data_IF_062008007577
#
_entry.id   IF_062008007577
#
_cell.length_a   1.000
_cell.length_b   1.000
_cell.length_c   1.000
_cell.angle_alpha   90.00
_cell.angle_beta   90.00
_cell.angle_gamma   90.00
#
_symmetry.space_group_name_H-M   'P 1'
#
loop_
_entity.id
_entity.type
_entity.pdbx_description
1 polymer ?
#
# COMPACT_ATOMS: atom_id res chain seq x y z
N UNK A 1 -6.47 10.43 14.06
CA UNK A 1 -6.58 9.08 13.39
C UNK A 1 -4.87 9.61 12.48
N UNK A 2 -4.02 8.45 12.69
CA UNK A 2 -3.11 8.48 11.71
C UNK A 2 -2.76 6.93 11.33
N UNK A 3 -2.40 6.78 9.77
CA UNK A 3 -2.50 5.56 9.41
C UNK A 3 -1.41 5.05 8.89
N UNK A 4 -0.14 6.14 8.80
CA UNK A 4 1.09 5.82 7.58
C UNK A 4 2.29 6.18 9.01
N UNK A 5 2.15 6.08 10.01
CA UNK A 5 2.75 5.85 11.13
C UNK A 5 3.49 4.65 11.01
N UNK A 6 4.76 4.67 11.07
CA UNK A 6 5.76 3.26 11.33
C UNK A 6 6.80 3.92 12.51
N UNK A 7 7.39 2.60 13.09
CA UNK A 7 7.72 2.33 14.59
C UNK A 7 9.68 1.84 13.93
N UNK A 8 10.36 2.55 13.89
CA UNK A 8 11.60 1.86 13.86
C UNK A 8 12.55 2.55 15.24
N UNK A 9 12.92 1.00 16.18
CA UNK A 9 13.55 1.46 17.18
C UNK A 9 12.92 2.69 17.89
N UNK A 10 13.65 3.39 18.57
CA UNK A 10 13.05 5.10 18.95
C UNK A 10 12.70 6.24 17.85
N UNK A 11 12.65 5.64 16.96
CA UNK A 11 12.47 6.76 15.60
C UNK A 11 10.78 5.99 15.55
N UNK A 12 10.08 7.43 15.12
CA UNK A 12 8.62 7.39 15.02
C UNK A 12 8.62 8.36 13.24
N UNK A 13 7.90 7.55 12.40
CA UNK A 13 7.93 7.85 11.39
C UNK A 13 6.46 7.92 10.38
N UNK A 14 6.37 9.37 9.51
CA UNK A 14 5.13 10.15 9.67
C UNK A 14 5.42 10.16 7.56
N UNK A 15 4.18 9.50 7.33
CA UNK A 15 4.18 9.55 5.59
C UNK A 15 3.22 11.01 5.31
N UNK A 16 3.57 12.13 5.11
CA UNK A 16 2.95 13.13 4.97
C UNK A 16 1.34 13.27 3.81
N UNK A 17 1.87 12.93 2.82
CA UNK A 17 1.00 12.72 2.06
C UNK A 17 -0.60 12.41 1.79
N UNK A 18 0.19 10.50 2.56
CA UNK A 18 -1.28 9.68 2.41
C UNK A 18 -2.22 9.83 4.17
N UNK A 19 -1.54 11.02 4.85
CA UNK A 19 -2.26 11.45 5.96
C UNK A 19 -3.16 12.37 5.17
N UNK A 20 -2.51 13.35 4.37
CA UNK A 20 -3.45 14.14 3.85
C UNK A 20 -4.31 13.77 3.22
N UNK A 21 -4.39 12.82 2.21
CA UNK A 21 -5.21 12.25 0.81
C UNK A 21 -6.44 11.45 2.08
N UNK A 22 -5.87 10.37 2.80
CA UNK A 22 -6.61 9.96 3.31
C UNK A 22 -8.16 10.27 4.20
N UNK A 23 -7.66 11.64 4.91
CA UNK A 23 -8.17 12.54 5.68
C UNK A 23 -9.04 13.82 4.44
N UNK A 24 -8.27 13.78 3.31
CA UNK A 24 -9.55 14.40 2.29
C UNK A 24 -10.25 14.25 1.36
N UNK A 25 -9.85 13.19 1.46
CA UNK A 25 -11.07 11.80 0.28
C UNK A 25 -12.11 11.61 0.91
N UNK A 26 -11.75 11.13 2.56
CA UNK A 26 -13.00 10.29 3.17
C UNK A 26 -13.73 11.09 4.30
N UNK A 27 -13.03 12.69 4.55
CA UNK A 27 -13.31 13.67 5.52
C UNK A 27 -14.04 14.89 5.18
N UNK A 28 -13.55 15.13 4.08
CA UNK A 28 -13.61 16.53 3.61
C UNK A 28 -14.24 15.96 2.08
N UNK A 29 -15.59 16.22 1.78
CA UNK A 29 -16.35 15.88 0.47
C UNK A 29 -15.49 16.63 -1.06
N UNK A 30 -14.01 16.94 -1.01
CA UNK A 30 -13.98 17.14 -2.61
C UNK A 30 -12.17 17.02 -2.86
N UNK A 31 -11.77 16.09 -2.05
CA UNK A 31 -10.33 15.23 -2.38
C UNK A 31 -9.99 15.08 -3.75
N UNK A 32 -8.75 15.45 -4.02
CA UNK A 32 -8.32 14.65 -5.54
C UNK A 32 -7.46 13.31 -5.67
N UNK A 33 -7.82 12.29 -4.27
CA UNK A 33 -7.47 11.63 -4.14
C UNK A 33 -6.05 11.51 -4.06
N UNK A 34 -5.28 10.49 -4.42
CA UNK A 34 -3.40 10.26 -4.95
C UNK A 34 -3.46 11.73 -5.44
N UNK A 35 -3.39 12.64 -6.32
CA UNK A 35 -3.29 13.98 -6.84
C UNK A 35 -3.31 15.15 -5.88
N UNK A 36 -4.17 14.94 -5.08
CA UNK A 36 -3.68 15.64 -3.60
C UNK A 36 -2.45 16.61 -2.90
N UNK A 37 -1.74 17.30 -3.68
CA UNK A 37 -0.18 17.50 -3.27
C UNK A 37 0.26 19.01 -2.39
N UNK A 38 -1.48 19.14 -2.41
CA UNK A 38 -1.47 20.38 -0.98
C UNK A 38 -1.74 19.90 0.31
N UNK A 39 -0.68 20.38 1.42
CA UNK A 39 -0.54 19.77 2.29
C UNK A 39 -1.66 21.36 3.35
N UNK A 40 -2.36 20.52 4.27
CA UNK A 40 -3.05 21.23 5.03
C UNK A 40 -2.65 21.56 6.39
N UNK A 41 -2.83 22.33 7.30
CA UNK A 41 -2.59 22.48 8.80
C UNK A 41 -3.39 21.63 9.49
N UNK A 42 -4.44 21.02 9.16
CA UNK A 42 -5.31 19.85 10.23
C UNK A 42 -4.39 18.71 9.85
N UNK A 43 -3.85 18.37 8.62
CA UNK A 43 -2.50 17.28 8.80
C UNK A 43 -1.60 17.17 9.42
N UNK A 44 -1.11 18.32 9.59
CA UNK A 44 0.02 18.51 10.46
C UNK A 44 -0.31 18.60 12.10
N UNK A 45 -1.34 19.12 12.06
CA UNK A 45 -1.97 19.15 13.58
C UNK A 45 -1.99 18.06 14.35
N UNK A 46 -3.00 16.79 13.18
CA UNK A 46 -3.16 15.39 13.62
C UNK A 46 -1.49 14.76 13.96
N UNK A 47 -0.89 14.90 13.44
CA UNK A 47 0.09 14.45 13.49
C UNK A 47 0.88 15.14 14.79
N UNK A 48 1.10 16.19 15.13
CA UNK A 48 1.24 17.20 16.30
C UNK A 48 0.98 16.42 17.26
N UNK A 49 -0.62 15.93 17.44
CA UNK A 49 -1.90 15.07 18.31
C UNK A 49 -1.27 14.09 18.82
N UNK A 50 -0.66 13.44 18.17
CA UNK A 50 0.05 11.98 18.00
C UNK A 50 1.46 11.63 18.33
N UNK A 51 2.13 12.78 18.14
CA UNK A 51 3.40 12.88 18.56
C UNK A 51 3.68 13.08 19.91
N UNK A 52 4.00 11.37 20.71
CA UNK A 52 4.23 11.58 21.98
C UNK A 52 5.62 11.52 22.52
N UNK A 53 6.20 12.28 22.97
CA UNK A 53 8.02 12.11 23.34
C UNK A 53 8.88 11.35 22.52
N UNK A 54 9.00 11.35 21.49
CA UNK A 54 9.83 9.96 20.59
C UNK A 54 10.78 10.73 20.59
N UNK A 55 12.49 9.86 20.29
CA UNK A 55 13.93 10.61 20.46
C UNK A 55 14.16 10.90 19.60
N UNK A 56 13.04 10.30 18.28
CA UNK A 56 13.33 11.15 16.71
C UNK A 56 11.82 10.96 16.06
N UNK A 57 11.70 11.98 15.59
CA UNK A 57 10.57 11.99 14.91
C UNK A 57 10.78 12.21 13.43
N UNK A 58 10.44 11.60 12.11
CA UNK A 58 10.74 11.89 10.74
C UNK A 58 9.35 12.31 10.26
N UNK A 59 9.33 13.49 9.42
CA UNK A 59 8.14 13.57 8.49
C UNK A 59 8.57 13.83 7.20
N UNK A 60 8.13 12.33 5.88
CA UNK A 60 8.35 12.46 4.88
C UNK A 60 7.19 12.84 4.05
N UNK A 61 8.08 14.13 3.65
CA UNK A 61 6.97 14.74 2.41
C UNK A 61 6.87 14.70 0.51
N UNK A 62 7.45 13.29 0.93
CA UNK A 62 7.37 12.37 -0.68
C UNK A 62 5.52 13.12 -1.04
N UNK A 63 5.78 13.30 -2.13
CA UNK A 63 4.41 13.92 -3.27
C UNK A 63 4.08 15.29 -2.57
N UNK A 64 4.71 15.73 -1.52
CA UNK A 64 3.91 17.04 -1.19
C UNK A 64 4.83 18.50 -1.99
N UNK A 65 4.01 19.10 -2.63
CA UNK A 65 4.22 20.14 -3.69
C UNK A 65 4.10 21.38 -2.97
N UNK A 66 3.37 21.49 -2.15
CA UNK A 66 2.85 23.34 -1.49
C UNK A 66 2.26 22.85 -0.69
N UNK A 67 1.71 24.18 0.25
CA UNK A 67 1.33 23.91 1.90
C UNK A 67 0.63 25.21 2.00
N UNK A 68 -0.55 25.22 3.10
CA UNK A 68 -1.26 26.49 3.01
C UNK A 68 -0.41 27.74 4.22
N UNK A 69 -0.68 28.55 4.04
CA UNK A 69 0.06 29.35 4.85
C UNK A 69 0.46 28.88 6.82
N UNK A 70 0.96 29.18 7.28
CA UNK A 70 1.44 29.40 8.96
C UNK A 70 1.70 28.03 9.35
N UNK A 71 2.48 26.89 8.84
CA UNK A 71 2.11 25.68 8.95
C UNK A 71 3.96 25.53 9.98
N UNK A 72 4.66 26.46 9.93
CA UNK A 72 5.96 26.76 10.90
C UNK A 72 5.71 26.66 12.12
N UNK A 73 4.59 26.99 12.37
CA UNK A 73 4.25 27.15 13.78
C UNK A 73 4.19 25.52 14.60
N UNK A 74 3.65 24.55 13.57
CA UNK A 74 2.85 23.18 13.96
C UNK A 74 4.45 22.45 13.89
N UNK A 75 4.99 22.88 13.00
CA UNK A 75 6.58 22.00 12.69
C UNK A 75 7.49 22.42 13.91
N UNK A 76 7.06 23.60 14.63
CA UNK A 76 7.79 23.98 16.11
C UNK A 76 7.18 23.16 17.00
N UNK A 77 6.09 23.23 17.12
CA UNK A 77 5.44 22.18 18.20
C UNK A 77 6.01 20.34 17.82
N UNK A 78 5.63 20.57 16.98
CA UNK A 78 6.27 19.47 16.88
C UNK A 78 7.74 18.74 17.16
N UNK A 79 8.91 19.52 17.12
CA UNK A 79 9.88 20.02 17.38
C UNK A 79 10.27 19.77 18.58
N UNK A 80 9.48 20.31 19.43
CA UNK A 80 9.20 21.00 21.31
C UNK A 80 9.01 19.01 21.33
N UNK A 81 8.04 18.71 20.99
CA UNK A 81 7.61 17.14 21.39
C UNK A 81 8.52 15.92 21.29
N UNK A 82 9.83 16.36 20.30
CA UNK A 82 10.65 15.04 20.21
C UNK A 82 11.76 15.80 20.16
N UNK A 83 13.02 14.68 20.68
CA UNK A 83 14.28 15.11 20.82
C UNK A 83 15.21 15.61 19.23
N UNK A 84 14.70 15.29 18.58
CA UNK A 84 15.29 15.44 16.68
C UNK A 84 13.82 15.35 16.06
N UNK A 85 13.77 16.00 15.23
CA UNK A 85 12.79 16.41 14.19
C UNK A 85 13.38 16.31 12.80
N UNK A 86 13.12 15.82 11.85
CA UNK A 86 13.98 15.27 10.62
C UNK A 86 12.72 15.30 9.21
N UNK A 87 12.70 16.27 8.41
CA UNK A 87 12.04 16.41 7.38
C UNK A 87 12.52 15.94 6.14
N UNK A 88 11.94 15.41 5.27
CA UNK A 88 12.53 14.19 4.51
C UNK A 88 12.00 14.49 2.90
N UNK A 89 12.59 14.45 1.58
CA UNK A 89 11.81 14.61 0.31
C UNK A 89 10.99 16.23 0.59
N UNK A 90 11.52 17.09 1.38
CA UNK A 90 10.76 18.09 1.01
C UNK A 90 11.66 19.27 -0.23
N UNK A 91 10.31 19.68 -0.71
CA UNK A 91 10.97 21.03 -1.63
C UNK A 91 12.49 22.02 -1.08
N UNK A 92 12.98 22.30 -1.61
CA UNK A 92 13.49 23.62 -1.66
C UNK A 92 12.44 24.77 -1.21
N UNK A 93 11.70 24.64 -2.54
CA UNK A 93 10.58 26.19 -2.20
C UNK A 93 9.81 26.07 -1.25
N UNK A 94 9.47 24.72 -0.54
CA UNK A 94 8.76 24.82 0.81
C UNK A 94 10.01 25.06 2.03
N UNK A 95 11.00 24.79 1.60
CA UNK A 95 12.09 25.19 2.88
C UNK A 95 11.85 26.81 3.10
N UNK A 96 12.11 26.97 1.45
CA UNK A 96 12.67 28.57 1.93
C UNK A 96 11.18 29.51 1.88
N UNK A 97 10.53 28.97 1.28
CA UNK A 97 8.86 29.78 1.50
C UNK A 97 8.19 30.03 3.33
N UNK A 98 8.72 29.05 3.80
CA UNK A 98 8.17 28.81 5.10
C UNK A 98 9.47 29.15 6.29
N UNK A 99 10.82 29.98 5.82
CA UNK A 99 11.84 30.19 6.62
C UNK A 99 12.85 29.29 6.94
N UNK A 100 12.25 27.89 6.85
CA UNK A 100 13.50 26.86 7.48
C UNK A 100 15.04 26.61 7.47
N UNK A 101 15.22 27.62 6.25
CA UNK A 101 16.17 27.16 5.63
C UNK A 101 17.17 28.18 6.63
N UNK A 102 16.52 28.90 8.24
CA UNK A 102 17.14 29.36 9.19
C UNK A 102 18.19 28.00 9.94
N UNK A 103 17.39 26.58 9.74
CA UNK A 103 18.23 25.51 10.54
C UNK A 103 19.27 25.24 9.44
N UNK A 104 20.74 25.19 9.87
CA UNK A 104 21.39 25.16 9.18
C UNK A 104 22.55 23.50 10.11
N UNK A 105 21.67 22.79 9.77
CA UNK A 105 22.75 21.38 10.49
C UNK A 105 23.87 21.20 9.26
N UNK A 106 24.64 20.86 9.74
CA UNK A 106 26.06 19.88 9.00
C UNK A 106 25.76 18.95 7.91
N UNK A 107 24.71 18.33 8.73
CA UNK A 107 24.11 17.06 8.10
C UNK A 107 23.23 16.90 6.69
N UNK A 108 22.90 18.31 6.53
CA UNK A 108 21.41 18.40 5.88
C UNK A 108 21.94 18.06 4.11
N UNK A 109 21.26 17.32 3.68
CA UNK A 109 21.69 17.17 2.09
C UNK A 109 20.65 17.57 1.11
N UNK A 110 21.12 18.46 0.53
CA UNK A 110 20.00 19.15 -0.76
C UNK A 110 20.13 18.56 -2.22
N UNK A 111 19.75 17.98 -3.16
CA UNK A 111 20.00 16.97 -4.10
C UNK A 111 18.62 17.78 -4.60
N UNK A 112 19.46 18.24 -6.00
CA UNK A 112 18.59 18.64 -7.07
C UNK A 112 16.87 19.46 -6.97
N UNK A 113 17.19 20.50 -5.44
CA UNK A 113 16.12 21.58 -5.08
C UNK A 113 15.94 20.75 -3.83
N UNK A 114 15.57 19.19 -3.88
CA UNK A 114 14.87 18.51 -2.84
C UNK A 114 16.00 18.32 -1.51
N UNK A 115 15.22 18.71 -0.36
CA UNK A 115 16.20 18.09 0.69
C UNK A 115 15.74 16.68 1.10
N UNK A 116 17.02 15.50 0.77
CA UNK A 116 16.43 14.29 1.35
C UNK A 116 16.65 14.23 2.67
N UNK A 117 16.99 15.08 3.48
CA UNK A 117 17.27 15.22 4.81
C UNK A 117 17.71 16.71 5.69
N UNK A 118 16.36 17.14 5.69
CA UNK A 118 16.82 18.67 6.51
C UNK A 118 16.30 18.28 8.58
N UNK A 119 17.50 18.33 8.98
CA UNK A 119 17.14 18.15 10.33
C UNK A 119 16.53 19.56 10.99
N UNK A 120 15.82 20.04 11.44
CA UNK A 120 15.32 20.83 12.50
C UNK A 120 16.19 21.37 13.83
N UNK A 121 17.05 20.53 13.96
CA UNK A 121 17.70 20.46 15.27
C UNK A 121 19.32 20.78 15.36
N UNK A 122 19.80 21.40 16.15
CA UNK A 122 21.17 22.07 15.99
C UNK A 122 21.91 20.82 16.34
N UNK A 123 21.65 19.40 17.25
CA UNK A 123 22.28 18.71 17.53
C UNK A 123 22.64 17.45 16.25
N UNK A 124 23.96 16.83 16.59
CA UNK A 124 24.38 16.06 15.44
C UNK A 124 24.25 14.93 15.52
N UNK A 125 23.32 14.23 15.93
CA UNK A 125 22.56 12.78 15.72
C UNK A 125 22.75 12.51 14.37
N UNK A 126 23.30 11.85 13.75
CA UNK A 126 22.86 11.68 12.33
C UNK A 126 22.35 10.12 12.10
N UNK A 127 20.95 10.38 11.72
CA UNK A 127 20.23 9.10 11.28
C UNK A 127 20.64 8.74 10.22
N UNK A 128 21.09 7.07 10.06
CA UNK A 128 21.30 6.60 8.66
C UNK A 128 20.03 6.91 7.80
N UNK A 129 19.87 7.49 6.75
CA UNK A 129 18.57 7.98 5.86
C UNK A 129 18.32 6.97 5.03
N UNK A 130 19.13 5.83 4.49
CA UNK A 130 19.19 4.82 3.47
C UNK A 130 18.47 3.89 4.00
N UNK A 131 18.30 3.99 5.59
CA UNK A 131 16.99 2.92 5.55
C UNK A 131 15.82 3.24 5.81
N UNK A 132 15.44 4.85 5.85
CA UNK A 132 13.99 5.41 5.83
C UNK A 132 13.28 4.83 4.17
N UNK A 133 13.15 3.67 4.06
CA UNK A 133 13.09 3.04 2.70
C UNK A 133 11.51 2.14 2.59
N UNK A 134 10.66 1.93 1.71
CA UNK A 134 10.02 0.64 1.43
C UNK A 134 10.24 -0.56 1.86
N UNK A 135 11.67 -0.80 2.19
CA UNK A 135 12.23 -2.27 3.16
C UNK A 135 11.89 -2.14 4.63
N UNK A 136 11.35 -1.03 5.50
CA UNK A 136 10.99 -0.63 6.31
C UNK A 136 9.27 -0.90 6.65
N UNK A 137 8.57 -0.44 6.00
CA UNK A 137 7.13 -0.77 5.39
C UNK A 137 7.30 -1.79 5.10
N UNK A 138 7.96 -2.70 4.63
CA UNK A 138 7.82 -4.15 4.22
C UNK A 138 8.10 -5.19 5.44
N UNK A 139 8.85 -4.73 6.45
CA UNK A 139 9.48 -5.26 7.58
C UNK A 139 8.42 -4.97 8.36
N UNK A 140 7.74 -4.10 8.86
CA UNK A 140 6.81 -3.83 9.36
C UNK A 140 5.32 -5.13 9.08
N UNK A 141 5.08 -4.55 7.90
CA UNK A 141 4.04 -5.48 7.26
C UNK A 141 4.11 -7.11 7.18
N UNK A 142 5.22 -7.49 6.94
CA UNK A 142 5.79 -9.19 7.90
C UNK A 142 5.17 -9.31 9.00
N UNK A 143 6.07 -7.91 9.86
CA UNK A 143 5.34 -8.80 11.51
C UNK A 143 3.95 -8.85 12.10
N UNK A 144 3.21 -7.92 11.25
CA UNK A 144 1.68 -7.59 11.54
C UNK A 144 1.49 -8.57 10.75
N UNK A 145 1.54 -9.09 9.34
CA UNK A 145 0.78 -10.28 8.94
C UNK A 145 1.08 -11.71 9.35
N UNK A 146 2.41 -11.49 10.20
CA UNK A 146 2.78 -12.70 10.72
C UNK A 146 1.65 -13.37 12.60
N UNK A 147 0.93 -12.10 12.57
CA UNK A 147 0.21 -12.25 14.16
C UNK A 147 -1.59 -12.96 13.18
N UNK A 148 -1.38 -13.18 12.25
CA UNK A 148 -3.27 -13.62 11.59
C UNK A 148 -2.66 -14.49 10.42
N UNK A 149 -1.34 -15.54 10.97
CA UNK A 149 -0.83 -16.45 10.32
C UNK A 149 -1.30 -17.72 11.38
N UNK A 150 -2.32 -18.43 11.00
CA UNK A 150 -2.50 -19.89 11.98
C UNK A 150 -1.91 -20.90 11.38
N UNK A 151 -1.21 -21.66 12.45
CA UNK A 151 -0.20 -22.57 11.59
C UNK A 151 -0.80 -23.88 12.20
N UNK A 152 -1.67 -24.38 12.51
CA UNK A 152 -2.67 -25.04 13.67
C UNK A 152 -3.02 -26.26 12.90
N UNK A 153 -2.60 -26.36 11.56
CA UNK A 153 -2.34 -27.67 10.86
C UNK A 153 -2.75 -28.11 9.47
N UNK A 154 -2.18 -29.09 8.84
CA UNK A 154 -1.97 -29.13 7.47
C UNK A 154 -3.28 -29.80 7.11
N UNK A 155 -3.36 -28.50 6.40
CA UNK A 155 -4.85 -28.54 5.56
C UNK A 155 -4.91 -28.50 4.28
N UNK A 156 -5.83 -29.41 3.88
CA UNK A 156 -5.88 -29.28 2.20
C UNK A 156 -6.92 -28.65 1.74
N UNK A 157 -6.58 -27.35 1.01
CA UNK A 157 -7.17 -26.57 0.44
C UNK A 157 -8.33 -26.56 -0.22
N UNK A 158 -9.50 -25.61 0.33
CA UNK A 158 -10.29 -25.88 0.10
C UNK A 158 -10.74 -25.65 -1.71
N UNK A 159 -9.95 -24.59 -2.08
CA UNK A 159 -10.25 -24.11 -3.52
C UNK A 159 -9.10 -24.50 -4.68
N UNK A 160 -8.30 -25.49 -4.03
CA UNK A 160 -7.33 -26.00 -5.10
C UNK A 160 -6.93 -27.34 -4.73
N UNK A 161 -5.76 -28.16 -5.34
CA UNK A 161 -5.35 -29.30 -5.52
C UNK A 161 -4.13 -29.27 -4.47
N UNK A 162 -3.85 -28.46 -3.33
CA UNK A 162 -2.65 -28.47 -3.06
C UNK A 162 -2.95 -28.79 -1.44
N UNK A 163 -2.15 -29.03 -0.36
CA UNK A 163 -1.89 -28.74 0.95
C UNK A 163 -1.23 -27.45 1.45
N UNK A 164 -1.93 -26.66 2.17
CA UNK A 164 -1.25 -25.68 2.95
C UNK A 164 -0.84 -26.05 4.82
N UNK A 165 0.30 -25.55 5.01
CA UNK A 165 0.57 -26.01 6.70
C UNK A 165 -0.04 -24.65 7.54
N UNK A 166 -0.20 -23.44 6.56
CA UNK A 166 -1.08 -22.56 7.63
C UNK A 166 -1.74 -21.91 6.83
N UNK A 167 -2.83 -21.24 7.73
CA UNK A 167 -4.09 -20.04 6.91
C UNK A 167 -3.38 -18.57 7.50
N UNK A 168 -3.84 -17.83 6.51
CA UNK A 168 -4.02 -16.28 6.52
C UNK A 168 -5.67 -15.82 7.00
N UNK A 169 -5.14 -15.45 8.17
CA UNK A 169 -6.83 -14.45 8.29
C UNK A 169 -6.76 -13.53 7.91
N UNK A 170 -7.08 -12.50 6.51
CA UNK A 170 -6.76 -11.58 6.40
C UNK A 170 -7.94 -10.46 6.48
N UNK A 171 -8.95 -11.00 7.18
CA UNK A 171 -10.29 -10.34 7.21
C UNK A 171 -9.75 -9.58 9.13
N UNK A 172 -8.98 -10.67 9.63
CA UNK A 172 -8.60 -10.11 11.11
C UNK A 172 -7.56 -9.34 11.11
N UNK A 173 -6.88 -9.31 9.94
CA UNK A 173 -5.80 -8.48 9.72
C UNK A 173 -6.17 -6.91 9.45
N UNK A 174 -7.57 -7.19 7.97
CA UNK A 174 -7.91 -5.48 7.35
C UNK A 174 -8.40 -5.28 9.20
N UNK A 175 -9.11 -5.79 9.92
CA UNK A 175 -10.40 -5.79 10.90
C UNK A 175 -9.06 -4.89 11.89
N UNK A 176 -8.24 -5.61 12.25
CA UNK A 176 -7.45 -5.62 13.69
C UNK A 176 -6.31 -3.93 13.57
N UNK A 177 -5.45 -4.19 12.13
CA UNK A 177 -4.30 -3.32 11.87
C UNK A 177 -4.91 -2.51 10.68
N UNK A 178 -6.73 -2.38 10.96
CA UNK A 178 -7.36 -1.39 9.50
C UNK A 178 -6.04 0.05 9.29
N UNK A 179 -5.57 0.83 10.64
CA UNK A 179 -4.94 2.04 9.48
C UNK A 179 -3.69 1.63 8.98
N UNK A 180 -3.32 0.46 9.18
CA UNK A 180 -1.96 -0.21 8.43
C UNK A 180 -2.10 -0.14 7.08
N UNK A 181 -3.90 -1.24 7.09
CA UNK A 181 -3.87 -1.62 6.18
C UNK A 181 -4.26 -0.52 5.01
N UNK A 182 -5.13 0.37 5.17
CA UNK A 182 -5.25 1.67 4.38
C UNK A 182 -4.14 2.57 4.16
N UNK A 183 -3.46 2.62 4.75
CA UNK A 183 -1.41 2.98 4.53
C UNK A 183 -1.43 1.90 3.32
N UNK A 184 -1.31 0.48 3.39
CA UNK A 184 -0.94 -0.45 2.01
C UNK A 184 -1.91 -0.18 0.56
N UNK A 185 -3.28 0.10 0.82
CA UNK A 185 -3.67 -0.03 -0.14
C UNK A 185 -3.44 1.55 -0.79
N UNK A 186 -2.97 2.38 0.22
CA UNK A 186 -2.67 3.57 -0.67
C UNK A 186 -1.84 3.67 -1.41
N UNK A 187 -0.20 2.67 -0.54
CA UNK A 187 0.74 1.95 -1.61
C UNK A 187 0.40 1.74 -3.15
N UNK A 188 -0.78 0.71 -2.96
CA UNK A 188 -1.25 -0.25 -4.37
C UNK A 188 -1.49 0.50 -5.00
N UNK A 189 -2.18 2.21 -4.51
CA UNK A 189 -2.81 3.13 -5.55
C UNK A 189 -2.04 3.42 -6.26
N UNK A 190 -0.71 4.02 -5.75
CA UNK A 190 0.49 4.40 -6.60
C UNK A 190 1.00 3.93 -7.69
N UNK A 191 1.80 2.90 -7.37
CA UNK A 191 2.09 1.26 -7.89
C UNK A 191 0.75 1.49 -9.19
N UNK A 192 -0.65 1.08 -8.93
CA UNK A 192 -1.67 0.81 -10.03
C UNK A 192 -1.61 2.33 -10.54
N UNK A 193 -1.58 3.48 -10.23
CA UNK A 193 -0.97 4.63 -11.12
C UNK A 193 -0.26 4.52 -12.29
N UNK A 194 1.24 4.63 -11.38
CA UNK A 194 2.15 4.10 -12.67
C UNK A 194 1.83 3.12 -13.50
N UNK A 195 1.73 2.01 -12.84
CA UNK A 195 0.96 0.80 -13.97
C UNK A 195 0.73 1.11 -14.99
N UNK A 196 -0.82 1.69 -14.81
CA UNK A 196 -1.90 1.55 -15.82
C UNK A 196 -2.73 2.60 -15.88
N UNK A 197 -2.25 3.79 -15.38
CA UNK A 197 -3.13 4.83 -15.54
C UNK A 197 -2.28 6.01 -16.00
N UNK A 198 -0.95 5.78 -15.99
CA UNK A 198 -0.08 7.21 -16.40
C UNK A 198 0.54 6.32 -17.76
N UNK A 199 -0.17 7.67 -19.12
CA UNK A 199 0.24 7.40 -20.83
C UNK A 199 -1.13 6.73 -21.53
N UNK A 200 -1.19 6.73 -22.53
CA UNK A 200 -1.49 6.97 -23.89
C UNK A 200 -3.04 5.70 -23.93
N UNK A 201 -2.66 4.83 -22.90
CA UNK A 201 -3.92 4.28 -22.02
C UNK A 201 -4.95 4.91 -21.44
N UNK A 202 -6.25 5.50 -22.54
CA UNK A 202 -7.62 6.95 -21.99
C UNK A 202 -8.22 6.15 -21.78
N UNK A 203 -8.43 4.81 -21.39
CA UNK A 203 -9.43 4.44 -20.68
C UNK A 203 -9.31 4.01 -18.94
N UNK A 204 -9.90 4.43 -18.12
CA UNK A 204 -9.62 4.20 -16.75
C UNK A 204 -10.56 2.98 -16.81
N UNK A 205 -9.83 1.95 -16.08
CA UNK A 205 -10.17 0.78 -15.94
C UNK A 205 -11.15 0.83 -14.70
N UNK A 206 -12.31 -0.49 -15.02
CA UNK A 206 -13.04 -1.26 -13.73
C UNK A 206 -12.52 -1.93 -13.00
N UNK A 207 -12.80 -1.33 -11.54
CA UNK A 207 -12.16 -2.52 -10.65
C UNK A 207 -12.99 -3.67 -9.91
N UNK A 208 -12.45 -4.41 -10.40
CA UNK A 208 -13.57 -5.93 -10.18
C UNK A 208 -13.38 -6.55 -9.01
N UNK A 209 -14.05 -6.36 -8.05
CA UNK A 209 -14.13 -7.46 -6.96
C UNK A 209 -14.98 -7.93 -6.77
N UNK A 210 -14.70 -9.47 -5.87
CA UNK A 210 -15.43 -11.04 -5.59
C UNK A 210 -15.98 -11.52 -4.19
N UNK A 211 -15.54 -10.51 -3.11
CA UNK A 211 -15.78 -10.69 -1.83
C UNK A 211 -16.22 -9.52 -1.56
N UNK A 212 -16.53 -9.25 -0.19
CA UNK A 212 -16.49 -8.20 1.09
C UNK A 212 -14.93 -7.48 1.00
N UNK A 213 -14.09 -8.58 1.48
CA UNK A 213 -12.95 -8.14 1.86
C UNK A 213 -11.75 -7.11 0.14
N UNK A 214 -12.06 -7.94 -0.61
CA UNK A 214 -11.79 -6.76 -2.21
C UNK A 214 -12.04 -5.58 -2.26
N UNK A 215 -14.34 -5.83 -2.04
CA UNK A 215 -15.27 -4.94 -1.74
C UNK A 215 -14.66 -3.42 -1.26
N UNK A 216 -13.98 -3.51 -0.06
CA UNK A 216 -13.52 -2.89 0.85
C UNK A 216 -12.15 -1.62 -0.02
N UNK A 217 -11.30 -3.25 -0.24
CA UNK A 217 -9.65 -2.64 -1.37
C UNK A 217 -10.77 -2.00 -2.18
N UNK A 218 -10.87 -2.40 -3.22
CA UNK A 218 -11.83 -1.67 -4.22
C UNK A 218 -12.02 -0.45 -4.16
N UNK A 219 -12.81 -0.57 -2.89
CA UNK A 219 -13.89 1.40 -2.77
C UNK A 219 -12.56 1.96 -2.22
N UNK A 220 -11.02 1.54 -1.55
CA UNK A 220 -10.22 2.53 -0.83
C UNK A 220 -9.52 2.84 -2.74
N UNK A 221 -9.58 1.89 -3.28
CA UNK A 221 -8.75 2.71 -4.62
C UNK A 221 -9.57 3.12 -5.24
N UNK A 222 -10.81 2.77 -5.42
CA UNK A 222 -11.85 4.22 -5.81
C UNK A 222 -11.77 5.52 -5.50
N UNK A 223 -11.85 5.42 -4.55
CA UNK A 223 -11.92 6.76 -3.58
C UNK A 223 -10.19 7.57 -4.04
N UNK A 224 -9.34 6.77 -3.60
CA UNK A 224 -8.18 7.46 -3.78
C UNK A 224 -7.54 7.48 -5.78
N UNK A 225 -8.36 6.79 -6.34
CA UNK A 225 -7.85 6.74 -8.14
C UNK A 225 -9.12 7.47 -9.28
N UNK A 226 -10.32 7.70 -8.52
CA UNK A 226 -11.72 8.12 -9.30
C UNK A 226 -11.89 7.04 -9.95
N UNK A 227 -11.92 5.57 -9.96
CA UNK A 227 -11.94 4.68 -10.52
C UNK A 227 -13.47 3.93 -10.31
N UNK A 228 -14.23 3.43 -11.49
CA UNK A 228 -15.75 2.76 -10.98
C UNK A 228 -15.41 1.21 -10.38
N UNK A 229 -16.41 0.77 -9.60
CA UNK A 229 -16.37 -0.55 -9.35
C UNK A 229 -17.50 -1.57 -9.66
N UNK A 230 -16.92 -2.79 -10.01
CA UNK A 230 -17.83 -3.74 -10.49
C UNK A 230 -17.61 -5.14 -9.55
N UNK A 231 -18.94 -5.19 -8.89
CA UNK A 231 -19.00 -5.94 -7.79
C UNK A 231 -19.61 -7.67 -8.49
N UNK A 232 -18.96 -8.68 -8.26
CA UNK A 232 -18.99 -10.39 -9.46
C UNK A 232 -19.13 -10.80 -7.76
N UNK A 233 -20.02 -10.70 -7.15
CA UNK A 233 -20.47 -11.39 -5.34
C UNK A 233 -20.21 -13.19 -6.05
N UNK A 234 -19.55 -13.90 -4.72
CA UNK A 234 -19.64 -15.68 -4.87
C UNK A 234 -18.70 -15.82 -6.17
N UNK A 235 -18.00 -15.50 -6.36
CA UNK A 235 -17.04 -16.22 -7.76
C UNK A 235 -16.16 -16.72 -6.38
N UNK A 236 -16.03 -18.18 -7.14
CA UNK A 236 -14.90 -19.00 -6.66
C UNK A 236 -15.08 -20.28 -6.56
N UNK A 237 -14.18 -21.23 -7.27
CA UNK A 237 -14.49 -22.49 -8.01
C UNK A 237 -14.98 -23.54 -7.95
N UNK A 238 -16.05 -23.35 -6.43
CA UNK A 238 -17.04 -24.17 -5.92
C UNK A 238 -18.45 -23.45 -6.37
N UNK A 239 -18.43 -22.19 -6.69
CA UNK A 239 -19.55 -21.09 -6.69
C UNK A 239 -20.11 -21.31 -7.67
N UNK A 240 -21.55 -21.10 -8.13
CA UNK A 240 -22.07 -20.80 -9.31
C UNK A 240 -22.55 -19.44 -9.72
N UNK A 241 -22.32 -19.19 -10.77
CA UNK A 241 -22.53 -17.40 -11.45
C UNK A 241 -24.09 -17.08 -11.42
N UNK A 242 -25.03 -17.15 -10.44
CA UNK A 242 -26.48 -16.70 -10.18
C UNK A 242 -26.96 -15.59 -10.96
N UNK A 243 -26.21 -14.62 -11.77
CA UNK A 243 -26.50 -14.27 -12.68
C UNK A 243 -26.45 -14.02 -14.42
N UNK A 244 -26.88 -14.11 -15.31
CA UNK A 244 -26.94 -13.24 -16.50
C UNK A 244 -25.74 -11.87 -16.60
N UNK A 245 -24.30 -12.79 -17.16
CA UNK A 245 -23.69 -11.63 -16.99
C UNK A 245 -23.40 -10.80 -18.24
N UNK A 246 -24.20 -11.30 -19.22
CA UNK A 246 -23.91 -10.51 -20.47
C UNK A 246 -24.67 -8.89 -20.48
N UNK A 247 -24.72 -8.31 -19.46
CA UNK A 247 -25.07 -7.04 -19.22
C UNK A 247 -24.28 -6.08 -18.52
N UNK A 248 -23.45 -6.68 -17.60
CA UNK A 248 -22.58 -5.88 -16.40
C UNK A 248 -21.19 -5.70 -17.15
N UNK A 249 -20.88 -6.50 -17.74
CA UNK A 249 -19.53 -6.32 -18.52
C UNK A 249 -19.34 -5.58 -19.70
N UNK A 250 -18.61 -4.14 -20.10
CA UNK A 250 -18.77 -3.34 -20.91
C UNK A 250 -18.18 -4.10 -22.22
N UNK A 251 -17.91 -4.22 -23.18
CA UNK A 251 -16.95 -4.70 -24.55
C UNK A 251 -16.05 -3.57 -24.58
N UNK A 252 -14.87 -3.93 -24.78
CA UNK A 252 -13.99 -3.15 -24.92
C UNK A 252 -13.40 -2.03 -24.03
N UNK A 253 -13.98 -2.71 -23.13
CA UNK A 253 -13.54 -1.45 -21.49
C UNK A 253 -12.10 -2.45 -20.68
N UNK A 254 -11.63 -1.79 -20.22
CA UNK A 254 -10.40 -2.15 -19.28
C UNK A 254 -10.90 -2.38 -17.97
N UNK A 255 -10.49 -3.48 -17.26
CA UNK A 255 -10.82 -4.13 -16.19
C UNK A 255 -9.39 -4.71 -15.32
N UNK A 256 -9.33 -4.38 -13.88
CA UNK A 256 -8.43 -4.66 -12.90
C UNK A 256 -8.91 -5.50 -11.93
N UNK A 257 -8.36 -6.61 -11.73
CA UNK A 257 -8.77 -7.67 -10.69
C UNK A 257 -8.05 -7.33 -9.16
N UNK A 258 -9.67 -6.95 -8.11
CA UNK A 258 -8.99 -6.76 -6.93
C UNK A 258 -9.12 -8.38 -5.86
N UNK A 259 -8.55 -8.31 -5.40
CA UNK A 259 -8.43 -9.49 -4.72
C UNK A 259 -7.82 -8.99 -3.17
N UNK A 260 -8.21 -9.70 -1.88
CA UNK A 260 -7.42 -9.47 -0.80
C UNK A 260 -6.30 -10.36 -0.21
N UNK A 261 -6.18 -12.19 -0.84
CA UNK A 261 -5.20 -12.75 -0.81
C UNK A 261 -5.01 -13.27 -2.43
N UNK A 262 -3.72 -13.89 -2.90
CA UNK A 262 -3.93 -14.50 -3.92
C UNK A 262 -2.85 -15.28 -3.96
N UNK A 263 -3.23 -16.45 -3.55
CA UNK A 263 -2.61 -17.97 -3.34
C UNK A 263 -2.22 -18.73 -4.67
N UNK A 264 -2.96 -19.11 -5.43
CA UNK A 264 -2.80 -19.93 -6.78
C UNK A 264 -3.28 -18.95 -7.79
N UNK A 265 -4.17 -18.24 -7.66
CA UNK A 265 -4.91 -16.80 -8.57
C UNK A 265 -6.10 -17.68 -9.17
N UNK A 266 -6.75 -18.96 -8.67
CA UNK A 266 -7.61 -19.88 -9.60
C UNK A 266 -9.07 -18.41 -9.44
N UNK A 267 -9.22 -17.84 -8.62
CA UNK A 267 -10.21 -16.76 -8.31
C UNK A 267 -10.18 -15.58 -9.68
N UNK A 268 -8.95 -15.29 -9.21
CA UNK A 268 -8.20 -14.13 -10.77
C UNK A 268 -8.62 -14.93 -12.02
N UNK A 269 -7.90 -16.10 -12.42
CA UNK A 269 -7.95 -16.74 -13.93
C UNK A 269 -9.35 -16.61 -13.90
N UNK A 270 -10.60 -17.20 -13.01
CA UNK A 270 -11.77 -17.50 -13.35
C UNK A 270 -12.86 -15.88 -13.61
N UNK A 271 -12.80 -14.88 -13.02
CA UNK A 271 -12.68 -13.27 -13.50
C UNK A 271 -12.13 -13.10 -14.73
N UNK A 272 -10.88 -13.31 -14.95
CA UNK A 272 -10.33 -12.89 -16.47
C UNK A 272 -10.67 -12.95 -17.55
N UNK A 273 -11.18 -14.35 -17.46
CA UNK A 273 -12.24 -15.73 -18.21
C UNK A 273 -13.51 -14.99 -18.46
N UNK A 274 -14.14 -14.51 -17.84
CA UNK A 274 -15.21 -13.93 -17.65
C UNK A 274 -15.47 -11.98 -18.31
N UNK A 275 -14.44 -11.76 -17.71
CA UNK A 275 -14.25 -10.43 -18.35
C UNK A 275 -14.04 -10.63 -20.11
N UNK A 276 -13.17 -11.57 -20.26
CA UNK A 276 -12.35 -11.74 -21.86
C UNK A 276 -14.00 -12.44 -22.56
N UNK A 277 -14.33 -13.40 -22.25
CA UNK A 277 -15.29 -13.76 -22.50
C UNK A 277 -16.77 -12.98 -23.04
N UNK A 278 -16.90 -11.70 -21.79
CA UNK A 278 -17.74 -11.19 -22.14
C UNK A 278 -17.68 -10.04 -23.44
N UNK A 279 -16.33 -9.66 -23.95
CA UNK A 279 -16.01 -8.83 -24.53
C UNK A 279 -15.03 -7.77 -24.50
N UNK A 280 -15.03 -7.63 -22.19
CA UNK A 280 -13.79 -6.79 -21.62
C UNK A 280 -12.27 -7.02 -21.73
N UNK A 281 -11.60 -6.02 -21.39
CA UNK A 281 -9.89 -6.26 -21.41
C UNK A 281 -9.52 -6.21 -20.47
N UNK A 282 -8.80 -7.72 -19.73
CA UNK A 282 -8.62 -7.58 -18.55
C UNK A 282 -7.09 -7.08 -18.78
N UNK A 283 -6.77 -6.84 -17.88
CA UNK A 283 -5.20 -5.13 -17.83
C UNK A 283 -4.32 -6.44 -16.74
N UNK A 284 -4.82 -6.84 -15.84
CA UNK A 284 -4.38 -7.18 -14.78
C UNK A 284 -4.97 -7.84 -13.37
N UNK A 285 -4.14 -8.06 -12.59
CA UNK A 285 -5.01 -7.99 -10.60
C UNK A 285 -4.13 -6.89 -10.01
N UNK A 286 -4.76 -6.41 -8.60
CA UNK A 286 -4.32 -6.20 -7.76
C UNK A 286 -4.19 -6.95 -6.48
N UNK A 287 -3.72 -7.21 -5.70
CA UNK A 287 -4.05 -7.60 -4.02
C UNK A 287 -3.22 -6.93 -3.06
N UNK A 288 -3.46 -7.10 -1.52
CA UNK A 288 -2.91 -6.76 -0.74
C UNK A 288 -1.73 -8.12 0.00
N UNK A 289 -2.01 -9.06 -0.47
CA UNK A 289 -1.25 -10.10 -0.19
C UNK A 289 -1.11 -10.93 -1.65
N UNK A 290 0.14 -11.68 -2.01
CA UNK A 290 0.30 -12.59 -2.94
C UNK A 290 1.05 -13.52 -2.63
N UNK A 291 0.75 -14.90 -2.97
CA UNK A 291 1.57 -16.17 -3.01
C UNK A 291 2.42 -16.07 -3.98
N UNK A 292 4.11 -16.08 -3.85
CA UNK A 292 4.99 -16.13 -5.29
C UNK A 292 5.07 -17.81 -5.13
N UNK A 293 4.42 -18.22 -6.87
CA UNK A 293 4.48 -19.65 -6.83
C UNK A 293 4.79 -20.07 -7.98
N UNK A 294 5.79 -19.69 -9.17
CA UNK A 294 7.04 -19.16 -9.60
C UNK A 294 7.77 -18.74 -9.49
N UNK A 295 9.69 -18.89 -10.06
CA UNK A 295 10.79 -18.16 -10.20
C UNK A 295 10.77 -17.08 -10.74
N UNK A 296 10.92 -15.95 -10.44
CA UNK A 296 10.93 -14.64 -11.38
C UNK A 296 11.31 -14.57 -13.01
N UNK A 297 11.72 -15.59 -12.93
CA UNK A 297 12.33 -15.71 -15.00
C UNK A 297 11.63 -16.88 -15.59
N UNK A 298 10.57 -16.88 -14.76
CA UNK A 298 9.12 -17.96 -15.24
C UNK A 298 7.99 -17.10 -15.57
N UNK A 299 7.61 -16.11 -15.03
CA UNK A 299 6.95 -14.76 -14.81
C UNK A 299 6.90 -14.33 -16.52
N UNK A 300 6.08 -14.49 -17.48
CA UNK A 300 6.22 -14.62 -18.40
C UNK A 300 5.65 -12.95 -18.51
N UNK A 301 4.49 -12.46 -17.78
CA UNK A 301 3.97 -11.26 -17.92
C UNK A 301 3.84 -10.85 -16.28
N UNK A 302 4.21 -9.61 -16.41
CA UNK A 302 4.13 -8.72 -14.69
C UNK A 302 2.62 -7.76 -14.97
N UNK A 303 1.72 -8.74 -15.15
CA UNK A 303 -0.11 -8.06 -15.01
C UNK A 303 -0.30 -8.50 -13.58
N UNK A 304 0.35 -8.57 -12.54
CA UNK A 304 -0.12 -8.77 -10.79
C UNK A 304 1.05 -7.59 -10.26
N UNK A 305 -0.09 -6.58 -9.36
CA UNK A 305 0.87 -6.02 -8.08
C UNK A 305 0.17 -6.53 -7.29
N UNK A 306 1.25 -6.25 -5.83
CA UNK A 306 0.82 -6.21 -4.75
C UNK A 306 1.64 -6.00 -3.70
N UNK A 307 1.21 -5.08 -2.65
CA UNK A 307 1.86 -4.89 -1.07
C UNK A 307 2.65 -5.67 -0.72
N UNK A 308 2.24 -6.93 -0.81
CA UNK A 308 3.32 -7.45 -0.33
C UNK A 308 3.06 -9.44 -0.86
N UNK A 309 4.52 -9.59 -1.18
CA UNK A 309 5.01 -11.18 -1.74
C UNK A 309 5.01 -12.41 -0.41
N UNK A 310 4.53 -13.28 0.05
CA UNK A 310 4.81 -14.32 0.26
C UNK A 310 6.13 -14.78 -0.70
N UNK A 311 7.16 -14.85 -0.53
CA UNK A 311 8.37 -16.14 -1.52
C UNK A 311 9.22 -16.66 -0.73
N UNK A 312 10.26 -17.15 -1.49
CA UNK A 312 11.03 -18.28 -1.24
C UNK A 312 11.98 -17.63 -0.27
N UNK A 313 12.48 -16.30 -0.40
CA UNK A 313 12.85 -15.66 0.30
C UNK A 313 12.33 -15.27 1.97
N UNK A 314 11.24 -15.05 1.62
CA UNK A 314 10.69 -14.86 3.26
C UNK A 314 9.44 -15.96 4.30
N UNK A 315 9.01 -16.86 3.16
CA UNK A 315 7.98 -17.85 3.56
C UNK A 315 8.49 -18.44 4.73
N UNK A 316 9.70 -18.79 4.96
CA UNK A 316 9.90 -19.88 6.58
C UNK A 316 9.65 -18.86 7.55
N UNK A 317 10.00 -17.48 7.62
CA UNK A 317 10.06 -16.96 8.67
C UNK A 317 8.53 -16.90 9.16
N UNK A 318 7.65 -16.63 7.85
CA UNK A 318 5.69 -16.70 8.16
C UNK A 318 5.34 -18.00 8.35
N UNK A 319 6.64 -19.24 8.16
CA UNK A 319 5.53 -20.37 8.34
C UNK A 319 4.48 -20.73 7.38
N UNK A 320 4.80 -20.44 6.19
CA UNK A 320 3.97 -20.42 4.83
C UNK A 320 4.19 -21.10 3.49
N UNK A 321 3.80 -22.46 3.48
CA UNK A 321 4.50 -23.59 2.79
C UNK A 321 3.70 -24.13 1.61
N UNK A 322 2.77 -23.98 0.69
CA UNK A 322 2.44 -25.03 -0.19
C UNK A 322 3.34 -26.22 -0.80
N UNK A 323 2.26 -27.28 -0.39
CA UNK A 323 2.89 -28.37 -1.00
C UNK A 323 1.71 -29.49 -1.61
N UNK A 324 2.31 -30.59 -2.31
CA UNK A 324 1.48 -31.46 -3.12
C UNK A 324 1.91 -32.77 -2.34
N UNK A 325 0.73 -33.51 -3.03
CA UNK A 325 1.72 -35.28 -2.40
C UNK A 325 1.90 -35.97 -3.85
N UNK A 326 2.33 -35.26 -5.01
CA UNK A 326 3.29 -35.55 -5.55
C UNK A 326 4.87 -35.43 -5.35
N UNK A 327 5.79 -36.51 -5.78
CA UNK A 327 7.14 -36.64 -5.31
C UNK A 327 7.57 -35.65 -6.17
N UNK A 328 9.10 -34.96 -5.70
CA UNK A 328 9.66 -34.42 -6.95
C UNK A 328 10.53 -35.52 -8.02
N UNK A 329 10.57 -35.14 -9.03
CA UNK A 329 11.17 -35.52 -9.89
C UNK A 329 12.64 -35.74 -9.39
N UNK A 330 13.02 -37.16 -9.13
CA UNK A 330 14.74 -36.79 -8.67
C UNK A 330 15.43 -37.22 -10.37
N UNK A 331 15.60 -36.01 -10.59
CA UNK A 331 17.28 -35.74 -11.59
C UNK A 331 18.26 -37.00 -10.97
N UNK A 332 18.22 -37.75 -11.85
CA UNK A 332 19.68 -38.55 -11.12
C UNK A 332 20.70 -37.68 -12.41
#
# INVERSE_FOLDING_TARGET
MIVSKIFWGDTVCYSIHPEQIITSTYLDEGGRGIEDTILTIDTLNRIADDCSNSFCTILNFDKIISFQSNLITVLKEIKETSKNLILINISGEIVDGQHLNTYKNANNILIDGVYKLLYMNDNNSVIDYDFYNEEIFRLDFKEKLKKYIDSSNKMAHTSSSVYLNSYVDVKEFISLDYQFVIYSIYKLALQLREKWLIGAHHSNPILVCQNSNSAFIASLLSGLLGLDILILDKIGPINKLYKRLGSTIIENRNYIVVSDFVCLGTEVKIVKNLIEFSGGKYLGNVSLIRVQTFDEFDIAYKDALSVFEITKANNRDLNYYISTNLEMLRNE
#
